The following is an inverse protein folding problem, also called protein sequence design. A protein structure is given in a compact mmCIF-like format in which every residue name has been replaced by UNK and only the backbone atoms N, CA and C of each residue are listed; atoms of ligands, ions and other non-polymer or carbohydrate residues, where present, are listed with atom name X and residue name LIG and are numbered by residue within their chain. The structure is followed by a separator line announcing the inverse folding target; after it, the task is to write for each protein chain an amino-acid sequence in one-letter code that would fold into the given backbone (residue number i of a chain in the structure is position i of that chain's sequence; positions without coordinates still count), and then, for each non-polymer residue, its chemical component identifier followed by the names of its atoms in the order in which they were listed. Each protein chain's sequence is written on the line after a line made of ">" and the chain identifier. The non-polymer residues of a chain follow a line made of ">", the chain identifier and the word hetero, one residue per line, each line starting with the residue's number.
data_IF_686358052669
#
_entry.id   IF_686358052669
#
_cell.length_a   1.000
_cell.length_b   1.000
_cell.length_c   1.000
_cell.angle_alpha   90.00
_cell.angle_beta   90.00
_cell.angle_gamma   90.00
#
_symmetry.space_group_name_H-M   'P 1'
#
loop_
_entity.id
_entity.type
_entity.pdbx_description
1 polymer ?
#
# COMPACT_ATOMS: atom_id res chain seq x y z
N UNK A 1 -3.43 11.12 -17.62
CA UNK A 1 -3.02 10.49 -16.26
C UNK A 1 -2.76 9.23 -16.20
N UNK A 2 -1.40 9.04 -17.15
CA UNK A 2 -1.16 7.58 -17.76
C UNK A 2 0.46 7.35 -17.58
N UNK A 3 1.26 8.12 -16.75
CA UNK A 3 2.23 7.96 -16.65
C UNK A 3 2.45 7.48 -14.89
N UNK A 4 1.65 7.98 -14.34
CA UNK A 4 1.72 8.58 -13.01
C UNK A 4 1.40 7.37 -12.34
N UNK A 5 1.46 6.02 -12.70
CA UNK A 5 1.19 4.98 -11.96
C UNK A 5 -0.02 4.90 -11.68
N UNK A 6 -0.19 3.34 -10.93
CA UNK A 6 -1.50 2.98 -10.24
C UNK A 6 -2.24 3.61 -8.64
N UNK A 7 -3.56 4.08 -9.05
CA UNK A 7 -3.89 4.32 -7.40
C UNK A 7 -4.81 3.07 -6.79
N UNK A 8 -4.47 2.52 -6.04
CA UNK A 8 -5.25 1.47 -5.36
C UNK A 8 -5.94 2.08 -4.06
N UNK A 9 -7.15 1.92 -3.99
CA UNK A 9 -8.24 2.42 -2.79
C UNK A 9 -8.23 0.81 -2.12
N UNK A 10 -7.61 0.41 -0.53
CA UNK A 10 -8.27 -0.56 0.00
C UNK A 10 -9.04 -0.83 0.76
N UNK A 11 -9.60 0.27 0.58
CA UNK A 11 -11.59 0.48 1.22
C UNK A 11 -12.18 1.47 1.25
N UNK A 12 -13.38 1.72 0.79
CA UNK A 12 -14.34 2.92 0.53
C UNK A 12 -14.41 3.75 1.89
N UNK A 13 -13.61 3.21 2.91
CA UNK A 13 -14.24 4.01 4.35
C UNK A 13 -13.03 4.81 4.70
N UNK A 14 -13.31 5.05 5.61
CA UNK A 14 -11.82 6.10 6.75
C UNK A 14 -10.91 4.66 7.19
N UNK A 15 -9.89 4.61 6.37
CA UNK A 15 -8.49 4.06 6.68
C UNK A 15 -7.66 4.40 7.89
N UNK A 16 -7.69 3.99 8.88
CA UNK A 16 -6.87 4.38 10.01
C UNK A 16 -5.74 3.15 10.56
N UNK A 17 -4.90 4.08 11.38
CA UNK A 17 -3.76 3.30 11.90
C UNK A 17 -4.57 2.84 13.64
N UNK A 18 -5.20 2.76 14.05
CA UNK A 18 -6.21 2.69 14.83
C UNK A 18 -7.40 1.72 14.97
N UNK A 19 -7.13 1.09 13.64
CA UNK A 19 -7.84 0.03 13.85
C UNK A 19 -7.17 -1.24 13.11
N UNK A 20 -7.22 -2.34 14.20
CA UNK A 20 -6.27 -3.22 13.72
C UNK A 20 -6.75 -3.84 12.27
N UNK A 21 -7.50 -4.07 11.76
CA UNK A 21 -8.03 -4.50 10.55
C UNK A 21 -7.78 -3.90 9.28
N UNK A 22 -7.71 -2.63 9.85
CA UNK A 22 -6.94 -1.49 8.82
C UNK A 22 -5.38 -1.73 8.32
N UNK A 23 -4.65 -2.09 9.42
CA UNK A 23 -3.27 -2.36 9.67
C UNK A 23 -3.29 -3.74 8.94
N UNK A 24 -3.66 -5.07 9.08
CA UNK A 24 -3.97 -5.91 8.64
C UNK A 24 -4.29 -6.17 7.11
N UNK A 25 -5.22 -5.37 6.83
CA UNK A 25 -5.55 -5.41 5.27
C UNK A 25 -4.27 -4.85 4.67
N UNK A 26 -3.57 -3.58 4.87
CA UNK A 26 -2.51 -2.67 4.28
C UNK A 26 -1.44 -3.95 4.06
N UNK A 27 -0.93 -4.41 5.46
CA UNK A 27 0.45 -5.84 5.68
C UNK A 27 -0.16 -6.90 4.51
N UNK A 28 -1.58 -7.28 4.45
CA UNK A 28 -1.61 -7.96 3.42
C UNK A 28 -1.49 -7.65 1.85
N UNK A 29 -2.24 -6.31 1.42
CA UNK A 29 -1.37 -5.44 0.19
C UNK A 29 -0.40 -5.63 0.08
N UNK A 30 1.02 -4.90 1.37
CA UNK A 30 2.05 -4.38 1.12
C UNK A 30 3.23 -6.26 0.46
N UNK A 31 2.26 -7.26 1.19
CA UNK A 31 2.95 -8.22 0.75
C UNK A 31 2.85 -8.84 -0.36
N UNK A 32 1.54 -8.58 -1.05
CA UNK A 32 1.48 -9.20 -2.17
C UNK A 32 1.56 -8.23 -3.56
N UNK A 33 2.09 -7.14 -3.13
CA UNK A 33 2.62 -6.29 -4.37
C UNK A 33 4.30 -6.73 -4.19
N UNK A 34 4.82 -6.70 -2.98
CA UNK A 34 6.01 -6.74 -2.62
C UNK A 34 6.57 -8.05 -3.51
N UNK A 35 5.75 -9.31 -3.59
CA UNK A 35 5.76 -10.85 -4.40
C UNK A 35 5.55 -10.17 -5.84
N UNK A 36 4.63 -9.30 -5.87
CA UNK A 36 4.69 -8.95 -7.41
C UNK A 36 5.70 -8.14 -7.99
N UNK A 37 7.02 -7.36 -7.25
CA UNK A 37 7.99 -6.53 -7.22
C UNK A 37 7.63 -5.43 -7.77
N UNK A 38 6.62 -4.89 -7.19
CA UNK A 38 6.17 -3.51 -7.37
C UNK A 38 6.28 -2.80 -6.07
N UNK A 39 6.74 -2.86 -5.26
CA UNK A 39 7.20 -2.18 -4.24
C UNK A 39 8.87 -2.55 -4.16
N UNK A 40 9.59 -0.94 -4.77
CA UNK A 40 10.63 -0.92 -4.41
C UNK A 40 11.13 -0.69 -2.88
N UNK A 41 12.81 -0.86 -2.03
CA UNK A 41 13.27 -0.74 -1.16
C UNK A 41 12.90 1.12 -0.30
N UNK A 42 12.19 1.49 0.20
CA UNK A 42 12.68 2.69 0.23
C UNK A 42 13.80 3.38 0.72
N UNK A 43 14.26 3.94 -0.58
CA UNK A 43 15.43 4.89 -0.23
C UNK A 43 15.10 5.84 0.56
N UNK A 44 15.94 6.27 1.20
CA UNK A 44 15.93 7.04 2.71
C UNK A 44 16.35 8.10 1.78
N UNK A 45 15.93 9.35 1.40
CA UNK A 45 15.99 10.42 0.43
C UNK A 45 17.35 11.38 1.36
N UNK A 46 18.22 11.42 1.11
CA UNK A 46 19.02 12.04 1.77
C UNK A 46 18.76 13.29 2.49
#
# INVERSE_FOLDING_TARGET
>A
MEDKGTLIILTPERFTAGNPEHVSLAERVRVLLGQAGLLEPLQAQP
#
